data_IF_083404562455
#
_entry.id   IF_083404562455
#
_cell.length_a   1.000
_cell.length_b   1.000
_cell.length_c   1.000
_cell.angle_alpha   90.00
_cell.angle_beta   90.00
_cell.angle_gamma   90.00
#
_symmetry.space_group_name_H-M   'P 1'
#
loop_
_entity.id
_entity.type
_entity.pdbx_description
1 polymer ?
#
# COMPACT_ATOMS: atom_id res chain seq x y z
N UNK A 1 14.60 11.59 21.62
CA UNK A 1 15.00 10.41 21.16
C UNK A 1 14.83 10.08 20.33
N UNK A 2 14.97 9.68 19.16
CA UNK A 2 14.73 9.65 17.42
C UNK A 2 13.58 8.58 17.73
N UNK A 3 12.20 8.66 17.41
CA UNK A 3 11.15 7.83 16.75
C UNK A 3 11.51 7.66 14.95
N UNK A 4 12.35 8.40 14.58
CA UNK A 4 13.09 8.35 12.95
C UNK A 4 13.39 6.71 12.88
N UNK A 5 13.61 5.66 13.59
CA UNK A 5 14.39 4.78 13.67
C UNK A 5 13.77 3.41 12.54
N UNK A 6 12.31 3.55 13.08
CA UNK A 6 11.23 2.16 12.78
C UNK A 6 10.50 3.07 11.62
N UNK A 7 10.63 3.20 10.31
CA UNK A 7 10.01 3.95 9.65
C UNK A 7 8.82 2.88 9.06
N UNK A 8 7.54 2.46 9.63
CA UNK A 8 6.63 1.45 9.14
C UNK A 8 6.01 1.76 8.00
N UNK A 9 5.84 0.26 7.14
CA UNK A 9 5.26 0.30 5.78
C UNK A 9 4.33 -0.88 5.65
N UNK A 10 3.35 -1.14 4.95
CA UNK A 10 2.37 -1.94 4.80
C UNK A 10 2.44 -2.12 3.35
N UNK A 11 3.03 -3.67 3.07
CA UNK A 11 2.76 -3.78 1.36
C UNK A 11 0.92 -4.35 1.17
N UNK A 12 0.62 -3.10 0.17
CA UNK A 12 -1.11 -4.04 0.00
C UNK A 12 -1.36 -5.02 -1.58
N UNK A 13 -0.35 -4.75 -2.07
CA UNK A 13 -0.63 -5.51 -2.93
C UNK A 13 0.67 -5.82 -4.36
N UNK A 14 1.08 -6.84 -4.88
CA UNK A 14 1.93 -6.77 -4.83
C UNK A 14 1.65 -8.31 -6.46
N UNK A 15 2.41 -8.12 -7.60
CA UNK A 15 2.92 -8.90 -8.53
C UNK A 15 3.92 -9.89 -8.62
N UNK A 16 4.23 -10.70 -8.48
CA UNK A 16 6.02 -11.06 -8.89
C UNK A 16 6.12 -12.00 -10.31
N UNK A 17 6.37 -11.42 -11.14
CA UNK A 17 7.13 -12.06 -12.22
C UNK A 17 8.76 -11.93 -12.69
N UNK A 18 9.33 -13.21 -13.47
CA UNK A 18 10.66 -12.78 -13.81
C UNK A 18 11.14 -12.24 -14.42
N UNK A 19 10.21 -11.62 -15.41
CA UNK A 19 10.27 -10.27 -16.11
C UNK A 19 10.53 -9.07 -15.60
N UNK A 20 9.96 -9.03 -15.00
CA UNK A 20 9.02 -7.43 -14.45
C UNK A 20 8.01 -7.86 -12.97
N UNK A 21 8.41 -7.59 -11.99
CA UNK A 21 7.50 -7.41 -10.44
C UNK A 21 6.81 -5.61 -10.39
N UNK A 22 5.80 -5.94 -9.59
CA UNK A 22 5.61 -4.93 -8.55
C UNK A 22 5.31 -5.03 -7.49
N UNK A 23 5.03 -4.02 -6.54
CA UNK A 23 4.26 -4.27 -5.68
C UNK A 23 3.87 -2.20 -5.11
N UNK A 24 2.83 -2.60 -4.29
CA UNK A 24 2.04 -1.38 -3.89
C UNK A 24 2.16 -1.47 -2.26
N UNK A 25 2.76 -0.32 -2.13
CA UNK A 25 2.97 -0.08 -0.50
C UNK A 25 2.44 1.31 0.14
N UNK A 26 1.45 1.42 1.59
CA UNK A 26 1.56 2.22 1.95
C UNK A 26 2.13 2.57 3.28
N UNK A 27 2.36 3.56 3.42
CA UNK A 27 3.45 4.42 4.30
C UNK A 27 3.04 5.77 4.61
N UNK A 28 2.46 5.96 5.88
CA UNK A 28 2.20 6.88 5.93
C UNK A 28 1.10 7.71 5.63
N UNK A 29 0.20 7.02 4.79
CA UNK A 29 -1.12 7.44 4.20
C UNK A 29 -0.74 8.13 2.69
N UNK A 30 0.36 7.68 2.33
CA UNK A 30 1.16 7.67 1.38
C UNK A 30 1.42 6.31 0.54
N UNK A 31 0.91 6.28 -0.74
CA UNK A 31 0.65 4.96 -1.52
C UNK A 31 2.19 5.13 -2.33
N UNK A 32 3.21 4.00 -2.39
CA UNK A 32 4.05 4.12 -3.67
C UNK A 32 4.31 2.82 -4.30
N UNK A 33 3.67 2.60 -5.56
CA UNK A 33 3.91 1.67 -6.46
C UNK A 33 5.56 1.63 -7.34
N UNK A 34 6.43 0.63 -6.94
CA UNK A 34 7.23 0.59 -7.19
C UNK A 34 7.23 -0.70 -8.16
N UNK A 35 8.05 -0.58 -8.94
CA UNK A 35 8.48 -1.24 -9.56
C UNK A 35 9.87 -1.66 -10.38
N UNK A 36 9.99 -3.11 -10.59
CA UNK A 36 11.62 -3.37 -11.20
C UNK A 36 11.49 -4.28 -12.48
N UNK A 37 11.96 -3.76 -13.13
CA UNK A 37 12.61 -4.66 -14.49
C UNK A 37 13.92 -5.38 -14.27
N UNK A 38 13.70 -6.79 -14.65
CA UNK A 38 14.93 -7.93 -14.69
C UNK A 38 15.81 -7.22 -15.79
N UNK A 39 15.35 -6.77 -16.81
CA UNK A 39 16.01 -5.73 -17.91
C UNK A 39 16.89 -5.03 -17.52
N UNK A 40 16.43 -3.95 -16.50
CA UNK A 40 17.15 -2.70 -16.22
C UNK A 40 17.91 -2.99 -15.35
N UNK A 41 18.02 -4.29 -14.73
CA UNK A 41 19.30 -4.93 -13.45
C UNK A 41 20.37 -5.43 -14.68
N UNK A 42 20.04 -6.30 -15.37
CA UNK A 42 20.27 -7.45 -15.73
C UNK A 42 21.96 -7.92 -16.19
N UNK A 43 22.92 -6.16 -15.85
CA UNK A 43 23.98 -6.19 -15.90
C UNK A 43 24.84 -6.35 -14.48
N UNK A 44 23.91 -6.71 -13.49
CA UNK A 44 24.19 -5.91 -12.64
C UNK A 44 24.33 -7.23 -11.30
N UNK A 45 24.84 -7.18 -10.20
CA UNK A 45 24.45 -8.00 -8.47
C UNK A 45 23.22 -9.06 -8.46
N UNK A 46 22.71 -7.58 -9.01
CA UNK A 46 21.22 -7.83 -8.29
C UNK A 46 20.30 -8.47 -9.60
N UNK A 47 20.28 -8.68 -10.50
CA UNK A 47 20.19 -9.55 -11.61
C UNK A 47 19.94 -11.03 -11.60
N UNK A 48 21.02 -11.46 -10.46
CA UNK A 48 21.25 -12.52 -10.12
C UNK A 48 20.23 -12.96 -8.75
N UNK A 49 20.25 -12.16 -7.86
CA UNK A 49 19.92 -11.51 -6.59
C UNK A 49 18.10 -11.71 -6.46
N UNK A 50 17.29 -10.71 -7.67
CA UNK A 50 16.28 -11.14 -7.98
C UNK A 50 15.66 -11.56 -8.35
N UNK A 51 16.40 -12.85 -9.64
CA UNK A 51 16.13 -13.81 -10.10
C UNK A 51 16.15 -14.94 -9.04
N UNK A 52 16.38 -15.05 -7.93
CA UNK A 52 16.73 -16.57 -7.02
C UNK A 52 15.84 -16.12 -5.91
N UNK A 53 15.49 -14.72 -5.84
CA UNK A 53 14.22 -14.25 -4.46
C UNK A 53 12.49 -14.71 -5.60
N UNK A 54 12.92 -13.96 -7.02
CA UNK A 54 11.34 -14.33 -7.75
C UNK A 54 11.18 -15.90 -7.61
N UNK A 55 12.09 -17.15 -8.03
CA UNK A 55 11.91 -18.29 -8.20
C UNK A 55 11.97 -18.68 -6.50
N UNK A 56 12.05 -18.32 -5.32
CA UNK A 56 11.71 -18.74 -4.35
C UNK A 56 10.39 -18.55 -3.97
N UNK A 57 9.85 -17.09 -4.35
CA UNK A 57 8.63 -16.75 -3.63
C UNK A 57 7.29 -17.21 -4.97
N UNK A 58 7.48 -17.70 -6.00
CA UNK A 58 6.92 -18.43 -6.76
C UNK A 58 6.78 -19.64 -6.26
N UNK A 59 7.46 -20.42 -5.88
CA UNK A 59 7.83 -22.11 -5.03
C UNK A 59 6.82 -21.52 -3.62
N UNK A 60 6.75 -20.48 -2.88
CA UNK A 60 6.48 -20.28 -1.82
C UNK A 60 5.03 -20.78 -1.11
N UNK A 61 4.86 -21.37 -0.58
CA UNK A 61 3.43 -22.10 0.58
C UNK A 61 3.22 -21.15 1.57
N UNK A 62 4.00 -20.21 1.97
CA UNK A 62 3.86 -19.81 3.51
C UNK A 62 3.56 -18.68 3.75
N UNK A 63 4.66 -17.54 2.48
CA UNK A 63 4.35 -16.70 2.46
C UNK A 63 5.57 -15.82 2.71
N UNK A 64 6.54 -16.59 3.40
CA UNK A 64 7.84 -15.92 3.80
C UNK A 64 8.89 -15.18 3.14
N UNK A 65 9.18 -16.59 1.86
CA UNK A 65 9.61 -16.00 0.63
C UNK A 65 9.42 -14.80 -0.38
N UNK A 66 8.16 -14.81 -0.54
CA UNK A 66 7.00 -13.32 -0.76
C UNK A 66 7.47 -12.56 -0.21
N UNK A 67 7.12 -11.92 1.28
CA UNK A 67 7.48 -10.81 1.83
C UNK A 67 9.38 -10.61 1.98
N UNK A 68 10.02 -11.63 2.08
CA UNK A 68 11.19 -11.40 1.67
C UNK A 68 11.64 -10.63 0.90
N UNK A 69 10.96 -11.37 -0.45
CA UNK A 69 11.00 -10.37 -1.98
C UNK A 69 10.50 -9.16 -1.93
N UNK A 70 9.43 -8.58 -1.08
CA UNK A 70 8.69 -7.48 -1.05
C UNK A 70 9.90 -6.59 -0.42
N UNK A 71 10.26 -6.78 0.84
CA UNK A 71 11.06 -6.23 1.58
C UNK A 71 12.07 -5.89 0.98
N UNK A 72 13.34 -7.03 -0.29
CA UNK A 72 14.00 -6.31 -0.53
C UNK A 72 13.85 -5.62 -1.78
N UNK A 73 12.35 -5.24 -2.69
CA UNK A 73 12.12 -4.87 -2.94
C UNK A 73 11.88 -2.93 -2.60
N UNK A 74 11.41 -3.08 -1.61
CA UNK A 74 11.44 -1.54 -0.32
C UNK A 74 12.49 -0.84 0.51
N UNK A 75 13.25 -1.77 0.47
CA UNK A 75 14.59 -1.27 1.20
C UNK A 75 15.15 -0.20 0.73
N UNK A 76 15.19 -0.09 -0.81
CA UNK A 76 15.98 0.56 -1.48
C UNK A 76 15.55 2.01 -1.44
N UNK A 77 13.84 1.78 -1.39
CA UNK A 77 12.98 3.39 -1.17
C UNK A 77 12.62 3.74 -0.36
N UNK A 78 13.30 3.33 1.04
CA UNK A 78 13.07 3.67 2.01
C UNK A 78 13.61 5.38 2.81
N UNK A 79 14.81 5.65 2.04
CA UNK A 79 14.61 7.17 2.29
C UNK A 79 14.26 7.86 1.38
N UNK A 80 13.56 7.40 0.05
CA UNK A 80 12.64 8.40 -0.40
C UNK A 80 11.50 8.74 0.25
N UNK A 81 10.93 7.26 0.59
CA UNK A 81 9.27 7.20 1.95
C UNK A 81 9.63 8.17 2.95
N UNK A 82 10.52 8.42 3.54
CA UNK A 82 11.06 9.43 4.12
C UNK A 82 11.26 10.65 4.35
N UNK A 83 12.00 11.29 2.75
CA UNK A 83 11.85 12.92 2.38
C UNK A 83 10.28 13.14 2.33
N UNK A 84 9.56 11.83 1.21
CA UNK A 84 8.20 12.44 0.67
C UNK A 84 6.68 12.17 1.63
N UNK A 85 7.27 11.54 2.80
CA UNK A 85 5.96 11.45 3.95
C UNK A 85 6.32 12.39 5.24
N UNK A 86 7.37 13.55 4.93
CA UNK A 86 7.74 14.10 6.96
C UNK A 86 6.44 14.93 6.95
N UNK A 87 5.42 15.62 6.06
CA UNK A 87 4.04 16.49 6.33
C UNK A 87 2.80 15.97 6.14
N UNK A 88 2.85 15.01 6.21
CA UNK A 88 1.45 13.98 6.09
C UNK A 88 0.64 14.43 7.51
N UNK A 89 -0.79 14.83 7.18
CA UNK A 89 -1.84 15.18 8.36
C UNK A 89 -2.18 14.21 8.86
N UNK A 90 -2.08 13.92 10.50
CA UNK A 90 -2.11 13.06 11.31
C UNK A 90 -3.74 12.79 11.85
N UNK A 91 -4.58 13.77 11.40
CA UNK A 91 -5.98 13.56 11.04
C UNK A 91 -6.37 13.24 9.78
N UNK A 92 -6.29 11.69 9.34
CA UNK A 92 -6.92 11.49 7.99
C UNK A 92 -8.28 10.85 8.61
N UNK A 93 -8.95 10.87 6.96
CA UNK A 93 -9.67 10.31 6.67
C UNK A 93 -9.90 9.06 5.78
N UNK A 94 -10.86 7.64 6.19
CA UNK A 94 -11.38 6.77 4.86
C UNK A 94 -11.00 7.25 3.89
N UNK A 95 -11.48 8.49 2.81
CA UNK A 95 -11.13 8.88 1.62
C UNK A 95 -9.74 9.50 1.40
N UNK A 96 -8.83 10.13 2.50
CA UNK A 96 -7.63 9.92 2.13
C UNK A 96 -6.63 9.16 2.27
N UNK A 97 -6.97 8.20 2.81
CA UNK A 97 -6.37 6.81 2.84
C UNK A 97 -6.50 5.79 1.61
N UNK A 98 -7.91 5.84 1.29
CA UNK A 98 -8.14 4.62 -0.10
C UNK A 98 -7.84 5.51 -1.09
N UNK A 99 -7.95 7.19 -1.24
CA UNK A 99 -7.41 7.58 -2.59
C UNK A 99 -6.11 8.73 -2.06
N UNK A 100 -4.77 7.84 -1.37
CA UNK A 100 -3.79 8.64 -1.48
C UNK A 100 -2.94 9.33 -2.45
N UNK A 101 -2.06 10.22 -2.23
CA UNK A 101 -1.18 10.72 -2.91
C UNK A 101 -0.60 9.34 -3.38
N UNK A 102 0.12 8.87 -4.93
CA UNK A 102 0.55 8.45 -5.38
C UNK A 102 1.86 8.46 -5.85
N UNK A 103 3.13 7.87 -5.17
CA UNK A 103 4.21 8.26 -5.96
C UNK A 103 4.61 6.61 -6.82
N UNK A 104 5.09 6.69 -8.18
CA UNK A 104 5.52 5.38 -9.36
C UNK A 104 7.11 5.95 -9.23
N UNK A 105 7.66 4.71 -8.94
CA UNK A 105 8.90 4.37 -8.23
C UNK A 105 8.90 3.24 -9.59
N UNK A 106 10.60 3.54 -10.28
CA UNK A 106 10.94 2.15 -10.88
C UNK A 106 12.82 1.90 -9.99
N UNK A 107 12.55 1.07 -9.81
CA UNK A 107 14.02 0.50 -9.18
C UNK A 107 14.83 0.40 -10.50
N UNK A 108 16.15 1.29 -10.13
CA UNK A 108 17.60 0.90 -11.26
C UNK A 108 18.50 0.47 -10.78
N UNK A 109 19.92 0.31 -11.55
CA UNK A 109 21.15 0.28 -11.08
C UNK A 109 22.12 1.65 -10.86
N UNK A 110 22.36 1.85 -10.05
CA UNK A 110 23.55 2.92 -10.03
C UNK A 110 24.80 2.49 -9.34
N UNK A 111 26.06 2.20 -10.15
CA UNK A 111 26.94 1.31 -9.57
C UNK A 111 26.57 0.25 -8.77
N UNK A 112 26.94 0.16 -7.50
CA UNK A 112 27.05 -0.86 -6.81
C UNK A 112 24.85 -1.18 -5.60
N UNK A 113 24.52 0.17 -5.70
CA UNK A 113 23.37 -0.21 -5.45
C UNK A 113 21.78 -0.20 -6.07
N UNK A 114 20.88 -0.41 -5.91
CA UNK A 114 19.80 0.36 -6.52
C UNK A 114 18.92 1.22 -5.90
N UNK A 115 18.83 2.06 -6.59
CA UNK A 115 18.18 3.13 -6.49
C UNK A 115 16.72 3.53 -6.65
N UNK A 116 15.76 4.18 -6.40
CA UNK A 116 14.18 4.59 -6.91
C UNK A 116 14.52 5.55 -7.58
N UNK A 117 13.58 5.58 -8.62
CA UNK A 117 13.73 6.67 -9.65
C UNK A 117 12.31 6.79 -10.00
N UNK A 118 11.59 8.05 -9.75
CA UNK A 118 10.34 8.65 -10.17
C UNK A 118 10.02 8.31 -11.42
N UNK A 119 9.00 7.98 -11.79
CA UNK A 119 8.36 7.70 -12.96
C UNK A 119 7.06 8.85 -13.31
N UNK A 120 7.02 8.94 -14.66
CA UNK A 120 5.15 9.50 -14.37
C UNK A 120 4.29 8.41 -14.23
N UNK A 121 3.17 9.49 -13.45
CA UNK A 121 2.03 8.26 -13.48
C UNK A 121 1.46 7.70 -14.23
N UNK A 122 1.13 6.52 -14.53
CA UNK A 122 0.71 5.95 -15.43
C UNK A 122 -0.99 5.23 -15.62
N UNK A 123 -1.32 6.21 -14.25
CA UNK A 123 -2.86 5.76 -13.60
C UNK A 123 -2.80 4.91 -12.27
N UNK A 124 -4.10 5.20 -11.84
CA UNK A 124 -4.41 4.65 -10.34
C UNK A 124 -4.05 3.30 -10.53
N UNK A 125 -3.91 2.36 -10.15
CA UNK A 125 -3.96 1.16 -9.51
C UNK A 125 -5.36 1.02 -8.54
N UNK A 126 -6.08 0.70 -8.15
CA UNK A 126 -6.87 0.80 -6.95
C UNK A 126 -6.49 -0.87 -6.61
N UNK A 127 -5.19 -1.38 -5.60
CA UNK A 127 -5.25 -1.74 -4.77
C UNK A 127 -6.33 -2.77 -4.19
N UNK A 128 -7.42 -1.90 -3.57
CA UNK A 128 -8.50 -2.13 -2.65
C UNK A 128 -10.18 -2.52 -3.95
N UNK A 129 -9.43 -4.26 -4.82
CA UNK A 129 -9.57 -4.81 -5.69
C UNK A 129 -11.97 -3.74 -5.89
N UNK A 130 -12.54 -3.79 -5.29
CA UNK A 130 -13.99 -3.62 -5.41
C UNK A 130 -14.71 -1.92 -4.84
N UNK A 131 -14.84 -1.40 -6.32
CA UNK A 131 -15.29 -0.37 -6.23
C UNK A 131 -16.77 -0.59 -7.22
N UNK A 132 -17.83 -0.45 -6.25
CA UNK A 132 -19.19 -0.73 -6.78
C UNK A 132 -19.61 0.97 -6.84
N UNK A 133 -20.60 0.91 -8.42
CA UNK A 133 -21.24 2.09 -8.54
C UNK A 133 -22.43 2.09 -7.41
N UNK A 134 -22.04 3.34 -7.03
CA UNK A 134 -23.53 3.99 -5.98
C UNK A 134 -24.87 3.50 -6.36
N UNK A 135 -25.35 3.41 -7.85
CA UNK A 135 -26.56 3.02 -8.53
C UNK A 135 -26.66 1.27 -8.30
N UNK A 136 -25.86 0.65 -7.72
CA UNK A 136 -25.53 -0.76 -7.59
C UNK A 136 -26.14 -1.19 -5.79
N UNK A 137 -25.71 -0.51 -5.30
CA UNK A 137 -26.04 -0.57 -3.50
C UNK A 137 -27.71 -0.09 -3.28
N UNK A 138 -27.94 -1.11 -2.40
CA UNK A 138 -29.34 -1.18 -1.55
C UNK A 138 -29.59 0.42 -1.55
N UNK A 139 -31.27 0.86 -1.90
CA UNK A 139 -31.02 2.11 -1.78
C UNK A 139 -31.73 2.93 -0.26
N UNK A 140 -31.35 3.87 0.24
CA UNK A 140 -31.39 3.96 1.15
C UNK A 140 -33.24 4.28 1.73
N UNK A 141 -33.62 3.99 2.70
CA UNK A 141 -32.39 4.24 3.97
C UNK A 141 -32.57 2.66 4.54
N UNK A 142 -32.40 1.63 3.37
CA UNK A 142 -32.23 0.38 3.62
C UNK A 142 -31.29 0.11 4.44
N UNK A 143 -29.92 0.78 3.73
CA UNK A 143 -28.61 0.79 3.87
C UNK A 143 -27.99 1.91 4.35
N UNK A 144 -27.89 2.42 5.86
CA UNK A 144 -26.90 3.59 5.98
C UNK A 144 -26.18 4.19 5.52
N UNK A 145 -26.01 5.30 4.72
CA UNK A 145 -24.86 5.69 3.91
C UNK A 145 -24.10 6.58 4.70
N UNK A 146 -22.85 6.97 4.63
CA UNK A 146 -21.91 7.83 5.23
C UNK A 146 -20.87 8.17 4.31
N UNK A 147 -20.48 9.08 3.75
CA UNK A 147 -19.10 9.41 3.20
C UNK A 147 -17.78 9.18 4.01
N UNK A 148 -16.93 8.76 3.19
CA UNK A 148 -15.47 8.49 3.51
C UNK A 148 -14.67 9.43 3.94
N UNK A 149 -15.14 10.83 3.61
CA UNK A 149 -14.93 11.67 4.10
C UNK A 149 -14.75 12.42 5.39
N UNK A 150 -16.21 11.55 5.86
CA UNK A 150 -16.41 12.22 6.68
C UNK A 150 -16.32 11.27 8.24
N UNK A 151 -15.67 9.97 7.87
CA UNK A 151 -14.82 8.72 8.66
C UNK A 151 -14.09 9.36 9.09
N UNK A 152 -13.19 9.41 10.12
CA UNK A 152 -11.65 10.07 10.32
C UNK A 152 -11.37 8.82 10.95
N UNK A 153 -10.08 8.18 10.70
CA UNK A 153 -9.29 7.07 11.32
C UNK A 153 -9.06 7.09 12.60
N UNK A 154 -8.66 6.42 13.06
CA UNK A 154 -8.51 6.28 14.58
C UNK A 154 -6.96 6.59 14.58
N UNK A 155 -6.46 7.44 15.19
CA UNK A 155 -5.04 7.69 15.52
C UNK A 155 -5.00 7.02 17.12
N UNK A 156 -4.84 5.62 17.07
CA UNK A 156 -4.07 5.42 18.31
C UNK A 156 -2.74 5.77 18.66
N UNK A 157 -2.50 6.09 19.84
CA UNK A 157 -1.35 6.91 20.16
C UNK A 157 -0.74 5.47 20.85
N UNK A 158 -1.10 4.20 20.72
CA UNK A 158 -0.17 2.80 21.27
C UNK A 158 0.20 2.09 20.01
N UNK A 159 -0.24 3.00 18.41
CA UNK A 159 -0.01 2.32 17.38
C UNK A 159 0.73 2.90 16.39
N UNK A 160 2.15 3.05 16.20
CA UNK A 160 2.69 3.64 15.59
C UNK A 160 2.45 3.77 13.97
N UNK A 161 2.09 2.83 13.73
CA UNK A 161 1.56 2.23 12.01
C UNK A 161 0.65 2.73 11.54
N UNK A 162 -0.98 3.39 12.59
CA UNK A 162 -2.66 3.79 11.85
C UNK A 162 -2.51 4.22 10.28
N UNK A 163 -1.10 4.93 9.54
CA UNK A 163 -1.18 5.40 8.67
C UNK A 163 -0.26 4.80 7.58
N UNK A 164 -0.29 3.63 7.90
CA UNK A 164 0.10 2.14 6.83
C UNK A 164 -0.32 1.64 6.77
N UNK A 165 -1.18 0.85 7.88
CA UNK A 165 -2.09 -0.42 8.05
C UNK A 165 -3.53 -0.02 7.59
N UNK A 166 -3.88 -0.82 6.99
CA UNK A 166 -5.48 -1.53 6.53
C UNK A 166 -6.30 -0.42 7.58
N UNK A 167 -7.04 0.93 7.24
CA UNK A 167 -8.11 0.67 8.91
C UNK A 167 -9.10 -0.02 9.32
N UNK A 168 -8.96 -0.34 10.22
CA UNK A 168 -10.06 -1.18 10.91
C UNK A 168 -11.77 -0.97 11.67
N UNK A 169 -10.81 0.60 12.17
CA UNK A 169 -11.99 1.62 12.61
C UNK A 169 -12.19 2.91 12.38
N UNK A 170 -13.45 3.50 12.42
CA UNK A 170 -13.21 4.77 12.06
C UNK A 170 -14.45 5.58 12.82
N UNK A 171 -14.30 6.88 13.05
CA UNK A 171 -15.39 8.30 13.72
C UNK A 171 -16.27 8.46 12.83
N UNK A 172 -17.15 7.87 13.07
CA UNK A 172 -18.31 8.62 12.64
C UNK A 172 -18.64 10.16 12.70
N UNK A 173 -19.40 11.09 11.73
CA UNK A 173 -19.73 12.05 12.01
C UNK A 173 -20.42 12.78 13.53
N UNK A 174 -21.11 11.57 14.10
CA UNK A 174 -21.63 11.83 15.10
C UNK A 174 -21.40 11.56 16.56
N UNK A 175 -19.48 11.32 16.00
CA UNK A 175 -18.62 10.75 17.27
C UNK A 175 -18.54 9.44 18.12
N UNK A 176 -19.40 8.74 16.88
CA UNK A 176 -19.44 7.40 17.35
C UNK A 176 -18.66 6.70 16.49
N UNK A 177 -17.58 5.66 17.45
CA UNK A 177 -16.79 4.28 16.62
C UNK A 177 -17.80 3.48 16.38
N UNK A 178 -16.91 3.07 14.99
CA UNK A 178 -17.64 2.02 14.10
C UNK A 178 -16.22 1.51 14.10
N UNK A 179 -16.40 -0.56 13.82
CA UNK A 179 -15.59 -0.99 13.17
C UNK A 179 -15.63 -1.03 11.58
N UNK A 180 -14.89 -0.86 10.40
CA UNK A 180 -14.56 -1.17 9.53
C UNK A 180 -14.13 -2.35 9.01
N UNK A 181 -14.87 -2.95 8.29
CA UNK A 181 -14.17 -4.27 7.19
C UNK A 181 -14.47 -3.51 5.49
N UNK A 182 -13.12 -3.58 4.80
CA UNK A 182 -13.77 -3.71 3.65
C UNK A 182 -14.40 -4.98 3.28
N UNK A 183 -15.55 -4.98 1.74
CA UNK A 183 -15.51 -5.31 1.09
C UNK A 183 -15.09 -6.01 0.25
N UNK A 184 -15.03 -7.51 -0.23
CA UNK A 184 -13.96 -7.88 -1.46
C UNK A 184 -15.02 -8.29 -2.02
N UNK A 185 -16.67 -8.64 -2.23
CA UNK A 185 -17.20 -8.53 -3.34
C UNK A 185 -18.70 -8.25 -3.01
N UNK A 186 -19.38 -8.50 -3.70
CA UNK A 186 -20.64 -7.68 -3.98
C UNK A 186 -21.79 -8.87 -3.06
N UNK A 187 -21.61 -9.79 -2.60
CA UNK A 187 -22.06 -10.67 -1.84
C UNK A 187 -22.14 -9.78 -0.29
N UNK A 188 -20.72 -9.43 0.44
CA UNK A 188 -20.63 -9.62 1.92
C UNK A 188 -21.28 -7.55 1.87
N UNK A 189 -22.19 -7.17 0.95
CA UNK A 189 -22.68 -5.89 1.43
C UNK A 189 -23.91 -6.55 1.38
N UNK A 190 -24.43 -7.32 1.62
CA UNK A 190 -25.94 -8.00 2.00
C UNK A 190 -26.14 -8.67 2.96
N UNK A 191 -25.17 -8.81 3.86
CA UNK A 191 -25.43 -10.07 5.00
C UNK A 191 -24.96 -9.35 6.60
N UNK A 192 -24.00 -8.25 6.39
CA UNK A 192 -23.65 -7.34 7.59
C UNK A 192 -24.64 -5.83 7.88
#
# INVERSE_FOLDING_TARGET
MDSFQNMSHTVIDSHIDPSRSWITVMCRATRFHITISHADIQKSRFSTEYSKLVAKAKDDNDGEDHDVLCEWIVDPCLPYFRETTVNVPKDITFQDFYFPPTHHLQLLVSGDSLYPKEIRDRGYMNALKLMIPSGDLPPFPEVPREKASNLRIISDAEWDDYMSEIPQKGITSDGTTRFFKPALDKKQLLRE
#
